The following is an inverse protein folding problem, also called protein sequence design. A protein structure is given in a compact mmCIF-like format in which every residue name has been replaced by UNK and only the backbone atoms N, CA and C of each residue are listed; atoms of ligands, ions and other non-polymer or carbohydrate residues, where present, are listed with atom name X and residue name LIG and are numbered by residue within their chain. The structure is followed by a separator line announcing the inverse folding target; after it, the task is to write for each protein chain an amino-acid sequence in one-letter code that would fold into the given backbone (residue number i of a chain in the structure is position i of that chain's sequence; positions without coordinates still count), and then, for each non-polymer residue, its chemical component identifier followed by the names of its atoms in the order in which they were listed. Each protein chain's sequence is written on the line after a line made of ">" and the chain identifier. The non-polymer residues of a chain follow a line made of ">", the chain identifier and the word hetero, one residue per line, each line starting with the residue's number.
data_IF_757622235224
#
_entry.id   IF_757622235224
#
_cell.length_a   1.000
_cell.length_b   1.000
_cell.length_c   1.000
_cell.angle_alpha   90.00
_cell.angle_beta   90.00
_cell.angle_gamma   90.00
#
_symmetry.space_group_name_H-M   'P 1'
#
loop_
_entity.id
_entity.type
_entity.pdbx_description
1 polymer ?
#
# COMPACT_ATOMS: atom_id res chain seq x y z
N UNK A 1 3.66 36.78 5.20
CA UNK A 1 4.49 36.33 4.95
C UNK A 1 3.89 35.56 3.36
N UNK A 2 3.62 35.44 2.46
CA UNK A 2 2.65 34.59 1.75
C UNK A 2 3.71 34.30 0.33
N UNK A 3 4.84 35.26 0.56
CA UNK A 3 5.58 35.17 -0.82
C UNK A 3 6.75 33.47 -0.96
N UNK A 4 6.31 32.33 -0.23
CA UNK A 4 6.77 31.52 -0.15
C UNK A 4 6.45 30.49 -1.35
N UNK A 5 6.91 29.51 -2.04
CA UNK A 5 6.58 28.29 -3.08
C UNK A 5 6.51 27.23 -1.43
N UNK A 6 5.05 26.52 -1.44
CA UNK A 6 4.64 25.81 -0.64
C UNK A 6 4.37 24.22 -1.53
N UNK A 7 4.87 23.09 -1.33
CA UNK A 7 4.38 21.98 -1.90
C UNK A 7 3.37 21.03 -0.61
N UNK A 8 2.39 20.97 -1.38
CA UNK A 8 1.94 19.98 -0.58
C UNK A 8 1.35 18.17 -1.32
N UNK A 9 0.91 17.05 -0.63
CA UNK A 9 0.70 16.14 -1.22
C UNK A 9 -0.33 15.17 -0.69
N UNK A 10 -1.39 14.96 -1.24
CA UNK A 10 -2.07 13.87 -0.52
C UNK A 10 -2.18 12.14 -1.15
N UNK A 11 -2.47 11.11 -0.37
CA UNK A 11 -2.95 9.74 -0.77
C UNK A 11 -4.00 10.22 -1.76
N UNK A 12 -4.06 10.07 -2.69
CA UNK A 12 -5.67 10.44 -3.98
C UNK A 12 -6.68 8.92 -3.42
N UNK A 13 -5.66 7.83 -3.74
CA UNK A 13 -6.51 6.43 -3.66
C UNK A 13 -6.56 5.67 -2.14
N UNK A 14 -6.32 6.62 -1.71
CA UNK A 14 -6.50 5.69 0.23
C UNK A 14 -7.96 5.81 0.41
N UNK A 15 -8.77 6.78 -0.56
CA UNK A 15 -10.50 6.64 -0.37
C UNK A 15 -11.33 6.54 -1.29
N UNK A 16 -10.47 5.81 -2.42
CA UNK A 16 -10.61 4.88 -3.30
C UNK A 16 -11.24 4.04 -2.89
N UNK A 17 -12.63 3.41 -3.56
CA UNK A 17 -12.80 1.83 -3.72
C UNK A 17 -12.07 0.88 -4.46
N UNK A 18 -11.58 -0.09 -3.93
CA UNK A 18 -11.45 -1.21 -4.63
C UNK A 18 -12.35 -2.11 -5.47
N UNK A 19 -11.84 -2.59 -6.37
CA UNK A 19 -12.99 -4.04 -7.00
C UNK A 19 -12.60 -5.14 -6.59
N UNK A 20 -13.66 -5.87 -6.85
CA UNK A 20 -13.82 -7.50 -5.64
C UNK A 20 -12.87 -7.80 -5.85
N UNK A 21 -12.06 -8.74 -5.05
CA UNK A 21 -11.43 -9.33 -4.53
C UNK A 21 -9.59 -8.58 -4.29
N UNK A 22 -9.61 -7.21 -4.58
CA UNK A 22 -8.75 -6.41 -4.50
C UNK A 22 -8.30 -5.79 -2.55
N UNK A 23 -7.17 -5.77 -2.38
CA UNK A 23 -7.03 -4.98 -1.38
C UNK A 23 -7.02 -3.39 -1.04
N UNK A 24 -6.97 -2.47 -0.20
CA UNK A 24 -7.28 -1.44 -0.50
C UNK A 24 -6.45 -0.50 -1.16
N UNK A 25 -6.02 0.16 -2.12
CA UNK A 25 -5.32 1.34 -2.99
C UNK A 25 -4.00 1.96 -1.46
N UNK A 26 -4.39 1.91 -0.40
CA UNK A 26 -3.68 2.37 0.85
C UNK A 26 -2.03 1.61 1.33
N UNK A 27 -1.75 2.15 2.22
CA UNK A 27 -0.72 1.62 2.86
C UNK A 27 -1.20 0.49 3.20
N UNK A 28 -0.77 -0.93 3.06
CA UNK A 28 -1.06 -1.36 3.94
C UNK A 28 -0.91 -1.79 5.88
N UNK A 29 -1.24 -2.71 6.30
CA UNK A 29 -1.12 -2.65 8.17
C UNK A 29 0.13 -2.47 8.52
N UNK A 30 0.66 -3.56 8.14
CA UNK A 30 2.12 -3.77 8.66
C UNK A 30 3.52 -3.61 7.48
N UNK A 31 2.98 -2.62 6.43
CA UNK A 31 4.39 -2.22 5.10
C UNK A 31 5.09 -1.62 5.74
N UNK A 32 4.94 -0.81 6.96
CA UNK A 32 5.94 -0.19 7.89
C UNK A 32 7.17 -0.92 8.65
N UNK A 33 6.61 -1.81 8.50
CA UNK A 33 7.31 -2.52 10.00
C UNK A 33 8.22 -3.87 9.32
N UNK A 34 7.92 -3.80 7.73
CA UNK A 34 8.56 -5.05 6.74
C UNK A 34 10.27 -4.99 7.01
N UNK A 35 10.92 -3.99 6.89
CA UNK A 35 11.97 -2.85 6.76
C UNK A 35 12.65 -4.04 7.96
N UNK A 36 11.95 -4.22 9.25
CA UNK A 36 12.88 -4.44 10.71
C UNK A 36 12.58 -5.79 10.67
N UNK A 37 11.56 -6.03 10.20
CA UNK A 37 11.51 -7.91 10.28
C UNK A 37 12.23 -8.74 9.50
N UNK A 38 12.97 -7.93 8.45
CA UNK A 38 13.75 -8.65 7.57
C UNK A 38 15.18 -9.21 7.94
N UNK A 39 15.37 -8.60 9.45
CA UNK A 39 16.65 -8.86 10.46
C UNK A 39 16.46 -9.73 11.11
N UNK A 40 15.30 -10.14 11.30
CA UNK A 40 15.01 -11.54 12.27
C UNK A 40 15.54 -13.06 11.46
N UNK A 41 16.39 -13.73 12.07
CA UNK A 41 17.11 -14.92 11.45
C UNK A 41 15.80 -15.82 11.16
N UNK A 42 14.74 -15.96 11.20
CA UNK A 42 13.97 -16.41 10.37
C UNK A 42 13.34 -15.87 9.20
N UNK A 43 13.57 -14.72 8.85
CA UNK A 43 13.17 -13.56 7.69
C UNK A 43 11.45 -13.18 8.06
N UNK A 44 11.08 -12.76 7.04
CA UNK A 44 9.97 -12.69 7.21
C UNK A 44 8.63 -13.60 6.69
N UNK A 45 7.85 -13.97 7.88
CA UNK A 45 7.22 -15.04 7.36
C UNK A 45 5.81 -14.90 6.60
N UNK A 46 4.60 -15.65 6.06
CA UNK A 46 3.50 -15.00 5.70
C UNK A 46 2.62 -14.08 5.42
N UNK A 47 3.40 -12.74 5.34
CA UNK A 47 3.03 -11.55 6.40
C UNK A 47 1.98 -10.50 4.65
N UNK A 48 1.81 -10.93 4.23
CA UNK A 48 0.78 -10.49 3.22
C UNK A 48 0.98 -9.51 2.72
N UNK A 49 0.25 -8.73 2.13
CA UNK A 49 -0.32 -8.58 0.62
C UNK A 49 -0.21 -9.57 -0.23
N UNK A 50 -0.21 -10.80 -0.30
CA UNK A 50 0.35 -12.04 -1.23
C UNK A 50 -0.91 -12.01 -2.37
N UNK A 51 -1.16 -11.35 -3.01
CA UNK A 51 -2.06 -10.69 -4.28
C UNK A 51 -1.96 -11.34 -5.38
N UNK A 52 -2.91 -11.85 -5.46
CA UNK A 52 -2.96 -12.46 -7.41
C UNK A 52 -4.60 -11.49 -7.58
N UNK A 53 -4.39 -10.68 -8.55
CA UNK A 53 -5.47 -10.27 -9.03
C UNK A 53 -5.49 -10.78 -10.80
N UNK A 54 -6.97 -11.47 -10.83
CA UNK A 54 -7.25 -12.22 -12.56
C UNK A 54 -7.01 -11.28 -13.48
N UNK A 55 -6.71 -11.71 -14.37
CA UNK A 55 -6.77 -10.72 -15.81
C UNK A 55 -7.82 -9.99 -15.72
N UNK A 56 -7.31 -8.60 -15.43
CA UNK A 56 -8.65 -7.64 -15.79
C UNK A 56 -9.11 -7.80 -17.20
N UNK A 57 -10.10 -8.96 -17.34
CA UNK A 57 -11.05 -9.00 -18.74
C UNK A 57 -12.09 -8.54 -18.13
N UNK A 58 -13.14 -7.51 -19.28
CA UNK A 58 -14.27 -7.19 -19.48
C UNK A 58 -14.91 -7.87 -19.00
N UNK A 59 -15.41 -7.62 -18.17
CA UNK A 59 -17.35 -7.65 -17.68
C UNK A 59 -17.86 -6.55 -18.56
#
# INVERSE_FOLDING_TARGET
>A
DADGIRHFWSSELGFAPTEPGQDPRAIGTCEILWNLMDFTPEGRPDWNEQLQYGEACCH
#
